data_IF_617012098194
#
_entry.id   IF_617012098194
#
_cell.length_a   1.000
_cell.length_b   1.000
_cell.length_c   1.000
_cell.angle_alpha   90.00
_cell.angle_beta   90.00
_cell.angle_gamma   90.00
#
_symmetry.space_group_name_H-M   'P 1'
#
loop_
_entity.id
_entity.type
_entity.pdbx_description
1 polymer ?
#
# COMPACT_ATOMS: atom_id res chain seq x y z
N UNK A 1 -8.19 -7.89 -1.20
CA UNK A 1 -7.04 -8.46 -0.88
C UNK A 1 -6.40 -8.54 -0.35
N UNK A 2 -5.83 -7.18 0.13
CA UNK A 2 -5.35 -7.00 1.44
C UNK A 2 -5.70 -6.24 2.72
N UNK A 3 -6.51 -6.70 2.93
CA UNK A 3 -8.09 -5.69 3.87
C UNK A 3 -7.70 -6.47 5.46
N UNK A 4 -7.26 -7.67 5.74
CA UNK A 4 -6.88 -8.24 6.90
C UNK A 4 -4.98 -7.99 7.18
N UNK A 5 -4.70 -7.61 6.07
CA UNK A 5 -2.85 -6.87 6.27
C UNK A 5 -3.06 -5.65 6.87
N UNK A 6 -4.51 -4.59 6.31
CA UNK A 6 -4.47 -3.58 6.51
C UNK A 6 -5.07 -3.06 7.99
N UNK A 7 -5.97 -4.53 8.40
CA UNK A 7 -6.50 -5.08 9.68
C UNK A 7 -5.42 -4.68 10.88
N UNK A 8 -4.61 -6.36 10.05
CA UNK A 8 -3.43 -6.11 11.21
C UNK A 8 -2.34 -4.78 11.71
N UNK A 9 -1.90 -3.95 10.69
CA UNK A 9 -1.15 -2.60 10.98
C UNK A 9 -1.96 -1.76 12.15
N UNK A 10 -1.40 -1.22 12.98
CA UNK A 10 -1.20 -0.61 14.00
C UNK A 10 -1.70 0.99 13.03
N UNK A 11 -2.00 1.90 14.00
CA UNK A 11 -2.66 3.31 13.69
C UNK A 11 -1.45 3.76 13.13
N UNK A 12 0.08 3.64 14.40
CA UNK A 12 1.06 4.29 14.01
C UNK A 12 1.62 4.12 12.85
N UNK A 13 1.77 2.49 12.83
CA UNK A 13 2.62 1.85 11.53
C UNK A 13 1.74 2.16 9.99
N UNK A 14 0.11 2.44 9.85
CA UNK A 14 -0.64 3.12 9.03
C UNK A 14 -0.10 4.60 8.44
N UNK A 15 0.19 5.01 9.61
CA UNK A 15 0.64 6.83 9.53
C UNK A 15 2.11 6.72 9.42
N UNK A 16 2.68 5.81 10.20
CA UNK A 16 4.17 5.95 9.72
C UNK A 16 4.53 5.67 7.76
N UNK A 17 3.56 4.40 7.33
CA UNK A 17 3.85 4.02 6.18
C UNK A 17 3.64 5.00 5.11
N UNK A 18 2.17 6.12 5.56
CA UNK A 18 1.20 7.31 4.57
C UNK A 18 2.44 8.17 5.09
N UNK A 19 3.21 8.77 5.82
CA UNK A 19 4.23 9.73 6.20
C UNK A 19 5.48 8.99 4.88
N UNK A 20 6.15 8.02 5.28
CA UNK A 20 7.43 7.42 4.44
C UNK A 20 6.85 7.66 3.03
N UNK A 21 5.91 7.18 2.29
CA UNK A 21 5.16 7.59 1.14
C UNK A 21 4.52 8.42 0.90
N UNK A 22 4.63 9.63 1.33
CA UNK A 22 3.77 11.41 1.43
C UNK A 22 3.04 11.04 0.87
N UNK A 23 2.10 9.96 1.73
CA UNK A 23 0.53 9.90 0.97
C UNK A 23 -0.45 9.63 2.21
N UNK A 24 -1.33 9.81 2.09
CA UNK A 24 -2.53 9.93 3.51
C UNK A 24 -2.40 8.18 3.37
N UNK A 25 -2.80 7.93 5.13
CA UNK A 25 -3.36 6.69 6.00
C UNK A 25 -4.54 6.30 4.85
N UNK A 26 -5.60 6.90 4.88
CA UNK A 26 -7.11 6.87 4.11
C UNK A 26 -6.84 6.41 2.56
N UNK A 27 -5.65 7.16 1.58
CA UNK A 27 -5.21 6.63 0.25
C UNK A 27 -4.83 5.37 0.15
N UNK A 28 -4.16 5.13 1.24
CA UNK A 28 -3.08 3.68 1.35
C UNK A 28 -4.16 3.10 1.44
N UNK A 29 -5.19 2.90 2.47
CA UNK A 29 -6.72 2.01 2.67
C UNK A 29 -7.35 1.69 1.66
N UNK A 30 -7.03 2.73 0.81
CA UNK A 30 -7.97 2.65 -0.90
C UNK A 30 -7.12 1.84 -1.69
N UNK A 31 -5.88 1.73 -2.13
CA UNK A 31 -4.63 1.37 -2.51
C UNK A 31 -5.17 -0.09 -2.04
N UNK A 32 -4.41 -0.31 -0.71
CA UNK A 32 -4.43 -1.87 -0.25
C UNK A 32 -6.10 -2.59 -0.80
N UNK A 33 -6.75 -2.24 -0.18
CA UNK A 33 -8.27 -2.66 -0.74
C UNK A 33 -8.83 -2.75 -2.19
N UNK A 34 -7.41 -1.91 -3.15
CA UNK A 34 -8.03 -2.45 -4.63
C UNK A 34 -9.03 -1.35 -5.09
N UNK A 35 -9.25 -0.64 -4.01
CA UNK A 35 -10.44 0.46 -4.42
C UNK A 35 -9.96 1.44 -5.21
N UNK A 36 -8.70 1.65 -5.32
CA UNK A 36 -7.62 2.81 -6.10
C UNK A 36 -6.59 2.39 -6.40
N UNK A 37 -5.98 2.39 -8.04
CA UNK A 37 -4.94 2.32 -8.57
C UNK A 37 -3.67 2.99 -8.44
N UNK A 38 -2.63 2.68 -7.41
CA UNK A 38 -1.61 3.91 -7.01
C UNK A 38 -0.54 4.08 -8.07
N UNK A 39 0.17 5.05 -8.17
CA UNK A 39 1.43 5.13 -9.19
C UNK A 39 2.21 4.32 -9.12
N UNK A 40 3.15 4.30 -10.22
CA UNK A 40 4.24 3.23 -10.43
C UNK A 40 5.04 2.98 -9.10
N UNK A 41 5.57 4.39 -8.67
CA UNK A 41 6.79 4.71 -7.45
C UNK A 41 6.15 4.39 -6.37
N UNK A 42 4.65 4.88 -6.19
CA UNK A 42 3.76 3.88 -4.77
C UNK A 42 4.09 2.82 -4.86
N UNK A 43 3.70 2.01 -5.94
CA UNK A 43 3.45 0.72 -5.91
C UNK A 43 4.54 -0.20 -5.54
N UNK A 44 5.71 0.11 -6.01
CA UNK A 44 7.12 -0.38 -5.59
C UNK A 44 7.51 -0.02 -4.43
N UNK A 45 7.61 1.36 -3.79
CA UNK A 45 7.87 1.83 -2.36
C UNK A 45 6.88 0.99 -1.76
N UNK A 46 5.74 1.00 -1.70
CA UNK A 46 4.63 0.16 -1.08
C UNK A 46 5.00 -1.69 -0.89
N UNK A 47 5.36 -1.97 -1.51
CA UNK A 47 6.18 -3.19 -1.89
C UNK A 47 7.71 -3.19 -0.98
N UNK A 48 8.19 -2.59 -1.25
CA UNK A 48 9.73 -2.58 -0.36
C UNK A 48 9.44 -2.26 0.73
N UNK A 49 8.19 -1.67 1.35
CA UNK A 49 8.35 -1.50 3.14
C UNK A 49 7.72 -2.48 3.71
N UNK A 50 6.38 -2.95 2.86
CA UNK A 50 5.75 -4.07 3.17
C UNK A 50 6.71 -5.33 3.23
N UNK A 51 7.79 -5.17 2.51
CA UNK A 51 9.00 -6.39 2.28
C UNK A 51 7.94 -7.65 1.58
N UNK A 52 7.75 -6.99 0.35
CA UNK A 52 6.48 -8.21 -0.40
C UNK A 52 5.14 -8.36 0.06
N UNK A 53 4.66 -8.30 1.47
CA UNK A 53 3.58 -8.37 1.79
C UNK A 53 2.48 -8.30 1.28
N UNK A 54 2.93 -7.14 0.34
CA UNK A 54 2.07 -6.21 -0.73
C UNK A 54 2.45 -6.37 -2.31
N UNK A 55 2.56 -7.19 -2.58
CA UNK A 55 2.49 -7.33 -4.60
C UNK A 55 2.66 -6.28 -5.36
N UNK A 56 3.27 -5.74 -5.70
CA UNK A 56 3.52 -4.29 -7.02
C UNK A 56 3.24 -4.97 -8.24
N UNK A 57 2.76 -5.78 -8.71
CA UNK A 57 1.97 -7.23 -9.55
C UNK A 57 0.87 -7.14 -9.45
N UNK A 58 0.43 -7.00 -8.43
CA UNK A 58 -1.09 -7.26 -7.62
C UNK A 58 -1.60 -6.21 -7.69
N UNK A 59 -1.14 -5.05 -7.36
CA UNK A 59 -1.65 -3.22 -7.38
C UNK A 59 -1.61 -2.92 -8.55
N UNK A 60 -0.57 -3.29 -9.46
CA UNK A 60 -0.70 -2.32 -11.07
C UNK A 60 -0.28 -3.82 -11.73
N UNK A 61 -0.92 -4.72 -12.45
CA UNK A 61 -0.28 -5.73 -12.97
C UNK A 61 -0.65 -5.15 -14.52
N UNK A 62 -0.78 -4.38 -14.86
CA UNK A 62 -0.94 -3.07 -16.47
C UNK A 62 0.75 -2.79 -16.43
N UNK A 63 1.49 -2.89 -15.53
CA UNK A 63 3.01 -2.13 -15.86
C UNK A 63 3.99 -3.09 -15.03
N UNK A 64 3.67 -4.06 -14.13
CA UNK A 64 4.87 -4.64 -13.71
C UNK A 64 4.02 -6.11 -14.10
#
# INVERSE_FOLDING_TARGET
>A
MYKEYWCQLSDTQRKSMAKKLKTSTGYLRLVITGHKIPGAALAKNLHDITNGEVDKHQLRPDIF
#
